data_IF_240147817052
#
_entry.id   IF_240147817052
#
_cell.length_a   1.000
_cell.length_b   1.000
_cell.length_c   1.000
_cell.angle_alpha   90.00
_cell.angle_beta   90.00
_cell.angle_gamma   90.00
#
_symmetry.space_group_name_H-M   'P 1'
#
loop_
_entity.id
_entity.type
_entity.pdbx_description
1 polymer ?
#
# COMPACT_ATOMS: atom_id res chain seq x y z
N UNK A 1 16.11 17.72 -21.40
CA UNK A 1 15.54 17.18 -22.63
C UNK A 1 13.85 17.28 -21.61
N UNK A 2 12.81 16.52 -22.50
CA UNK A 2 11.91 16.47 -22.72
C UNK A 2 11.15 15.68 -21.07
N UNK A 3 11.74 14.72 -21.10
CA UNK A 3 11.75 14.01 -19.94
C UNK A 3 12.26 14.39 -18.27
N UNK A 4 13.05 14.87 -18.19
CA UNK A 4 13.57 15.69 -17.63
C UNK A 4 13.13 17.44 -16.84
N UNK A 5 12.26 17.77 -17.81
CA UNK A 5 11.75 19.15 -17.86
C UNK A 5 10.17 18.63 -17.63
N UNK A 6 9.58 17.62 -17.47
CA UNK A 6 8.30 16.96 -17.06
C UNK A 6 8.35 16.97 -15.82
N UNK A 7 9.87 16.42 -15.56
CA UNK A 7 9.72 15.92 -13.99
C UNK A 7 10.13 17.14 -12.70
N UNK A 8 11.13 18.23 -13.49
CA UNK A 8 11.36 19.19 -13.09
C UNK A 8 9.95 19.62 -12.59
N UNK A 9 8.95 19.93 -13.65
CA UNK A 9 7.90 20.61 -13.67
C UNK A 9 6.89 20.10 -12.22
N UNK A 10 6.86 18.77 -12.72
CA UNK A 10 5.91 17.86 -11.49
C UNK A 10 6.31 17.56 -10.04
N UNK A 11 7.38 17.94 -9.83
CA UNK A 11 8.38 17.76 -8.57
C UNK A 11 8.19 19.45 -8.19
N UNK A 12 8.28 20.10 -8.88
CA UNK A 12 8.36 21.73 -8.64
C UNK A 12 9.80 21.94 -8.12
N UNK A 13 10.65 21.52 -8.70
CA UNK A 13 12.19 21.93 -8.47
C UNK A 13 13.07 22.63 -9.90
N UNK A 14 13.95 23.43 -9.57
CA UNK A 14 14.44 23.46 -10.59
C UNK A 14 15.87 22.55 -11.41
N UNK A 15 16.61 21.94 -10.32
CA UNK A 15 17.31 20.64 -10.58
C UNK A 15 17.01 19.34 -9.94
N UNK A 16 17.15 18.01 -10.30
CA UNK A 16 17.05 16.57 -10.13
C UNK A 16 18.36 16.46 -9.51
N UNK A 17 19.54 17.18 -9.79
CA UNK A 17 20.55 16.19 -9.42
C UNK A 17 20.71 16.39 -7.45
N UNK A 18 19.56 17.06 -6.76
CA UNK A 18 19.82 16.49 -5.57
C UNK A 18 19.32 14.97 -4.96
N UNK A 19 18.10 14.72 -5.73
CA UNK A 19 17.63 13.28 -6.19
C UNK A 19 18.79 11.83 -6.63
N UNK A 20 19.64 12.39 -6.78
CA UNK A 20 20.26 11.32 -7.65
C UNK A 20 20.82 11.93 -9.05
N UNK A 21 21.83 11.45 -9.44
CA UNK A 21 22.71 11.23 -11.20
C UNK A 21 21.40 10.31 -12.03
N UNK A 22 21.12 11.02 -12.69
CA UNK A 22 20.20 10.35 -13.36
C UNK A 22 20.69 9.96 -14.71
N UNK A 23 21.13 9.02 -16.05
CA UNK A 23 20.98 8.92 -17.26
C UNK A 23 20.49 9.54 -17.63
N UNK A 24 20.14 9.76 -19.40
CA UNK A 24 19.54 10.31 -20.31
C UNK A 24 18.12 9.19 -20.63
N UNK A 25 18.87 8.03 -20.83
CA UNK A 25 17.66 6.76 -20.32
C UNK A 25 16.75 6.79 -19.51
N UNK A 26 17.11 7.36 -17.82
CA UNK A 26 15.99 6.74 -16.97
C UNK A 26 15.17 8.16 -17.34
N UNK A 27 15.87 9.33 -17.46
CA UNK A 27 15.08 10.49 -17.83
C UNK A 27 13.82 10.21 -18.36
N UNK A 28 14.36 9.59 -19.91
CA UNK A 28 13.22 9.79 -21.05
C UNK A 28 12.57 8.45 -20.22
N UNK A 29 13.14 7.94 -19.74
CA UNK A 29 11.69 6.42 -19.54
C UNK A 29 10.94 7.33 -18.80
N UNK A 30 11.28 7.95 -17.06
CA UNK A 30 10.43 8.68 -16.54
C UNK A 30 9.32 9.78 -17.42
N UNK A 31 10.07 10.87 -18.11
CA UNK A 31 9.65 11.33 -18.99
C UNK A 31 8.17 10.62 -19.53
N UNK A 32 8.03 9.86 -20.32
CA UNK A 32 7.47 9.05 -21.13
C UNK A 32 5.95 8.04 -19.99
N UNK A 33 6.69 7.91 -18.87
CA UNK A 33 5.47 7.50 -17.78
C UNK A 33 4.94 8.89 -17.06
N UNK A 34 5.05 9.68 -17.06
CA UNK A 34 4.35 10.73 -17.08
C UNK A 34 2.97 11.11 -17.68
N UNK A 35 4.10 11.30 -19.00
CA UNK A 35 3.17 11.53 -20.13
C UNK A 35 2.01 10.31 -20.26
N UNK A 36 2.03 9.03 -19.89
CA UNK A 36 1.18 8.05 -19.93
C UNK A 36 0.16 8.37 -18.89
N UNK A 37 0.41 9.05 -17.59
CA UNK A 37 -0.30 8.98 -16.32
C UNK A 37 -0.95 10.00 -16.84
N UNK A 38 -0.84 11.45 -17.36
CA UNK A 38 -1.49 12.22 -17.34
C UNK A 38 -2.79 12.41 -19.05
N UNK A 39 -2.44 11.37 -20.04
CA UNK A 39 -3.01 10.70 -20.57
C UNK A 39 -4.37 10.15 -20.04
N UNK A 40 -3.75 9.10 -19.52
CA UNK A 40 -4.63 8.08 -18.65
C UNK A 40 -5.22 8.55 -17.24
N UNK A 41 -4.82 9.69 -17.02
CA UNK A 41 -5.80 10.04 -15.55
C UNK A 41 -6.46 11.39 -15.85
N UNK A 42 -6.87 11.78 -17.53
CA UNK A 42 -7.77 12.81 -17.73
C UNK A 42 -7.17 14.69 -17.22
N UNK A 43 -5.27 14.17 -16.81
CA UNK A 43 -5.20 15.40 -16.81
C UNK A 43 -4.62 15.46 -15.26
N UNK A 44 -4.98 14.59 -14.37
CA UNK A 44 -4.45 14.66 -12.79
C UNK A 44 -3.20 14.12 -13.14
N UNK A 45 -3.01 14.95 -11.74
CA UNK A 45 -1.16 14.23 -11.95
C UNK A 45 -1.35 13.88 -10.47
N UNK A 46 -0.81 12.19 -10.20
CA UNK A 46 -0.68 11.92 -8.71
C UNK A 46 0.61 12.77 -8.28
N UNK A 47 -0.07 12.55 -6.57
CA UNK A 47 1.51 13.37 -5.97
C UNK A 47 2.28 11.95 -5.90
N UNK A 48 3.53 12.65 -6.93
CA UNK A 48 4.85 11.65 -6.77
C UNK A 48 5.96 11.98 -5.89
N UNK A 49 6.58 10.68 -5.29
CA UNK A 49 7.26 11.03 -4.38
C UNK A 49 8.80 11.37 -5.45
N UNK A 50 9.75 12.13 -4.85
CA UNK A 50 11.01 12.19 -5.46
C UNK A 50 11.53 10.35 -6.28
N UNK A 51 12.00 10.89 -7.45
CA UNK A 51 12.52 9.90 -8.06
C UNK A 51 13.99 8.99 -7.09
N UNK A 52 14.09 7.87 -7.09
CA UNK A 52 15.18 7.41 -6.15
C UNK A 52 15.80 6.66 -7.16
N UNK A 53 17.55 6.86 -7.53
CA UNK A 53 18.04 5.91 -8.16
C UNK A 53 17.48 4.20 -7.62
N UNK A 54 17.11 3.11 -8.31
CA UNK A 54 16.79 1.89 -7.62
C UNK A 54 18.53 1.26 -7.60
N UNK A 55 19.12 1.46 -6.13
CA UNK A 55 20.35 0.85 -6.11
C UNK A 55 20.66 -0.37 -6.91
N UNK A 56 21.40 -0.11 -8.45
CA UNK A 56 21.42 -1.19 -9.54
C UNK A 56 23.20 -2.15 -8.33
N UNK A 57 23.61 -1.78 -7.06
CA UNK A 57 24.04 -2.20 -6.99
C UNK A 57 24.04 -3.33 -5.93
N UNK A 58 22.68 -3.31 -5.02
CA UNK A 58 22.12 -4.13 -4.14
C UNK A 58 21.22 -5.15 -5.03
N UNK A 59 21.09 -4.74 -6.36
CA UNK A 59 19.61 -5.52 -6.60
C UNK A 59 20.37 -6.53 -7.73
N UNK A 60 19.78 -7.73 -8.49
CA UNK A 60 20.10 -8.15 -9.63
C UNK A 60 19.05 -8.35 -10.40
N UNK A 61 19.27 -7.75 -11.85
CA UNK A 61 18.29 -7.90 -12.45
C UNK A 61 18.64 -9.01 -13.73
N UNK A 62 17.54 -9.86 -13.42
CA UNK A 62 17.63 -11.22 -14.08
C UNK A 62 16.52 -11.25 -15.09
N UNK A 63 16.28 -11.03 -15.80
CA UNK A 63 14.88 -10.06 -16.59
C UNK A 63 14.91 -11.76 -17.94
N UNK A 64 16.08 -12.11 -18.38
CA UNK A 64 16.60 -13.51 -19.37
C UNK A 64 16.49 -14.63 -18.66
N UNK A 65 17.29 -14.63 -17.34
CA UNK A 65 17.55 -15.85 -16.79
C UNK A 65 16.11 -16.43 -16.24
N UNK A 66 15.75 -15.26 -15.03
CA UNK A 66 14.17 -15.22 -14.79
C UNK A 66 12.81 -16.27 -15.49
N UNK A 67 13.05 -16.24 -16.77
CA UNK A 67 12.17 -17.13 -17.72
C UNK A 67 12.29 -18.59 -17.76
N UNK A 68 13.59 -18.47 -17.96
CA UNK A 68 14.53 -19.84 -18.20
C UNK A 68 15.18 -20.98 -16.92
N UNK A 69 14.61 -19.76 -15.78
CA UNK A 69 14.57 -20.66 -14.33
C UNK A 69 12.97 -20.69 -13.86
N UNK A 70 12.23 -20.64 -14.63
CA UNK A 70 10.91 -20.77 -14.40
C UNK A 70 10.26 -19.80 -12.87
N UNK A 71 11.19 -18.66 -12.53
CA UNK A 71 10.75 -18.27 -11.17
C UNK A 71 9.42 -17.63 -10.75
N UNK A 72 8.88 -16.98 -11.46
CA UNK A 72 7.21 -16.34 -11.40
C UNK A 72 6.08 -16.77 -12.51
N UNK A 73 6.70 -17.68 -13.25
CA UNK A 73 6.01 -18.25 -14.75
C UNK A 73 7.13 -19.53 -14.48
N UNK A 74 6.00 -20.53 -15.70
CA UNK A 74 6.40 -21.80 -16.02
C UNK A 74 6.67 -21.36 -17.70
N UNK A 75 7.44 -22.45 -18.64
CA UNK A 75 7.73 -21.90 -19.59
C UNK A 75 6.33 -22.38 -20.45
N UNK A 76 5.40 -21.92 -20.09
CA UNK A 76 4.09 -22.69 -20.88
C UNK A 76 3.36 -20.77 -20.50
N UNK A 77 4.16 -19.91 -19.94
CA UNK A 77 3.54 -18.68 -19.03
C UNK A 77 2.28 -19.03 -17.78
N UNK A 78 1.80 -19.99 -17.52
CA UNK A 78 1.37 -20.42 -16.12
C UNK A 78 2.17 -19.85 -15.02
N UNK A 79 1.35 -19.45 -13.85
CA UNK A 79 1.45 -19.46 -12.78
C UNK A 79 1.85 -20.52 -11.57
N UNK A 80 1.34 -21.62 -12.53
CA UNK A 80 1.52 -23.01 -12.01
C UNK A 80 2.88 -23.56 -12.72
N UNK A 81 3.45 -24.25 -11.56
CA UNK A 81 4.90 -24.92 -12.37
C UNK A 81 6.33 -24.07 -11.67
N UNK A 82 5.83 -22.62 -11.68
CA UNK A 82 7.16 -22.07 -11.06
C UNK A 82 7.34 -22.13 -9.65
N UNK A 83 8.14 -21.39 -9.44
CA UNK A 83 9.16 -21.52 -8.17
C UNK A 83 8.28 -20.64 -7.42
N UNK A 84 7.89 -19.61 -7.41
CA UNK A 84 6.78 -18.73 -6.92
C UNK A 84 5.30 -19.62 -6.45
N UNK A 85 4.95 -20.46 -7.29
CA UNK A 85 3.90 -21.04 -6.82
C UNK A 85 4.24 -22.39 -6.01
N UNK A 86 5.35 -22.76 -6.15
CA UNK A 86 5.73 -23.85 -4.96
C UNK A 86 5.87 -23.33 -3.59
N UNK A 87 6.74 -22.03 -3.85
CA UNK A 87 6.77 -21.35 -1.86
C UNK A 87 5.83 -20.72 -1.96
N UNK A 88 5.13 -19.69 -2.97
CA UNK A 88 3.75 -18.71 -1.95
C UNK A 88 3.24 -19.95 -1.08
N UNK A 89 3.48 -19.13 0.66
CA UNK A 89 2.19 -19.47 1.22
C UNK A 89 2.00 -17.84 2.49
N UNK A 90 2.11 -17.32 0.95
CA UNK A 90 1.40 -15.35 1.57
C UNK A 90 0.01 -15.61 2.25
N UNK A 91 -0.33 -14.71 3.12
CA UNK A 91 -1.77 -14.87 3.49
C UNK A 91 -2.54 -13.18 3.30
N UNK A 92 -1.77 -12.53 2.39
CA UNK A 92 -2.29 -11.24 1.82
C UNK A 92 -1.70 -10.67 0.30
N UNK A 93 -2.66 -10.06 -0.52
CA UNK A 93 -2.36 -10.04 -1.77
C UNK A 93 -0.83 -9.33 -1.90
N UNK A 94 -0.42 -8.20 -1.03
CA UNK A 94 0.28 -6.96 -1.07
C UNK A 94 1.53 -8.05 -0.94
N UNK A 95 1.88 -8.89 -0.06
CA UNK A 95 2.42 -9.92 0.66
C UNK A 95 3.22 -10.92 -0.77
N UNK A 96 2.05 -11.49 -1.18
CA UNK A 96 2.54 -12.43 -2.83
C UNK A 96 2.90 -11.51 -3.93
N UNK A 97 2.36 -9.76 -3.73
CA UNK A 97 3.44 -9.30 -4.69
C UNK A 97 4.64 -9.11 -4.48
N UNK A 98 5.41 -9.03 -3.03
CA UNK A 98 6.54 -8.87 -2.94
C UNK A 98 7.66 -10.22 -3.05
N UNK A 99 6.91 -10.69 -2.40
CA UNK A 99 7.10 -12.11 -2.63
C UNK A 99 7.83 -12.28 -3.74
N UNK A 100 6.92 -12.43 -5.18
CA UNK A 100 7.06 -11.87 -6.84
C UNK A 100 8.42 -11.40 -6.77
N UNK A 101 8.28 -10.22 -6.41
CA UNK A 101 8.95 -9.13 -6.75
C UNK A 101 10.30 -9.08 -6.29
N UNK A 102 10.39 -9.79 -4.99
CA UNK A 102 12.27 -10.40 -4.58
C UNK A 102 12.47 -11.36 -4.86
N UNK A 103 11.78 -12.32 -5.70
CA UNK A 103 12.37 -13.41 -6.58
C UNK A 103 12.40 -12.80 -7.73
N UNK A 104 12.04 -11.59 -8.12
CA UNK A 104 12.24 -11.38 -9.65
C UNK A 104 13.31 -10.55 -9.78
N UNK A 105 14.18 -10.16 -8.50
CA UNK A 105 14.95 -9.39 -7.96
C UNK A 105 15.56 -9.27 -7.10
N UNK A 106 16.23 -10.74 -6.74
CA UNK A 106 17.05 -11.03 -5.66
C UNK A 106 18.00 -9.98 -5.50
N UNK A 107 18.79 -10.29 -4.17
CA UNK A 107 19.46 -9.07 -3.89
C UNK A 107 21.62 -9.54 -4.00
N UNK A 108 21.84 -8.78 -3.76
CA UNK A 108 23.53 -8.93 -3.53
C UNK A 108 24.15 -8.71 -2.74
N UNK A 109 23.98 -7.82 -1.83
CA UNK A 109 24.40 -6.88 -0.77
C UNK A 109 24.22 -8.37 0.45
N UNK A 110 25.12 -9.29 1.20
CA UNK A 110 25.80 -10.35 1.18
C UNK A 110 25.12 -10.04 3.29
N UNK A 111 25.35 -8.87 3.60
CA UNK A 111 24.48 -8.14 4.79
C UNK A 111 23.00 -7.97 4.94
N UNK A 112 22.57 -7.72 3.53
CA UNK A 112 20.79 -7.96 3.45
C UNK A 112 20.79 -8.91 3.59
N UNK A 113 21.22 -10.09 2.67
CA UNK A 113 20.76 -11.26 2.69
C UNK A 113 20.76 -12.11 3.70
N UNK A 114 21.93 -11.95 4.51
CA UNK A 114 22.19 -12.12 6.16
C UNK A 114 21.18 -12.25 7.26
N UNK A 115 21.06 -10.40 7.22
CA UNK A 115 19.64 -10.07 7.86
C UNK A 115 18.19 -10.64 7.63
N UNK A 116 18.07 -10.82 6.53
CA UNK A 116 16.76 -11.84 6.01
C UNK A 116 16.80 -12.66 6.71
N UNK A 117 17.56 -13.58 6.28
CA UNK A 117 18.14 -15.02 6.47
C UNK A 117 17.72 -15.41 8.29
N UNK A 118 18.19 -14.65 9.23
CA UNK A 118 18.15 -14.52 10.46
C UNK A 118 16.35 -13.92 10.74
N UNK A 119 16.11 -12.71 10.11
CA UNK A 119 14.65 -12.97 10.63
C UNK A 119 13.67 -14.21 9.78
N UNK A 120 14.31 -14.78 9.01
CA UNK A 120 13.50 -16.03 8.55
C UNK A 120 13.77 -17.18 9.96
N UNK A 121 14.99 -17.01 10.14
CA UNK A 121 15.13 -18.24 11.00
C UNK A 121 14.94 -17.82 12.89
N UNK A 122 14.83 -17.16 12.65
CA UNK A 122 13.67 -16.11 14.14
C UNK A 122 12.37 -16.85 13.99
N UNK A 123 11.75 -16.57 12.99
CA UNK A 123 10.12 -16.62 12.75
C UNK A 123 9.86 -18.08 12.08
N UNK A 124 11.18 -18.64 12.25
CA UNK A 124 10.52 -20.51 12.28
C UNK A 124 10.94 -20.82 14.02
N UNK A 125 11.91 -20.71 14.86
CA UNK A 125 11.86 -20.92 15.81
C UNK A 125 10.63 -20.30 17.18
N UNK A 126 10.43 -19.14 16.25
CA UNK A 126 9.13 -18.12 17.27
C UNK A 126 8.02 -18.80 16.64
N UNK A 127 7.58 -20.02 16.71
CA UNK A 127 6.25 -20.27 16.05
C UNK A 127 5.18 -19.65 16.16
N UNK A 128 4.90 -19.41 17.81
CA UNK A 128 3.86 -18.53 18.07
C UNK A 128 3.29 -17.58 17.85
N UNK A 129 4.63 -16.37 18.06
CA UNK A 129 4.79 -15.10 16.93
C UNK A 129 4.46 -15.24 15.42
N UNK A 130 5.17 -16.32 15.24
CA UNK A 130 4.93 -16.38 13.47
C UNK A 130 3.15 -16.46 13.62
N UNK A 131 2.43 -17.41 14.26
CA UNK A 131 1.40 -17.76 13.75
C UNK A 131 0.39 -16.31 14.14
N UNK A 132 0.60 -15.38 14.76
CA UNK A 132 0.06 -14.37 15.45
C UNK A 132 0.10 -13.55 14.63
N UNK A 133 1.01 -13.35 13.74
CA UNK A 133 1.43 -12.06 12.66
C UNK A 133 0.94 -12.93 11.62
N UNK A 134 0.81 -14.02 11.33
CA UNK A 134 -0.16 -14.25 9.95
C UNK A 134 -1.89 -14.20 10.09
N UNK A 135 -1.70 -14.44 11.39
CA UNK A 135 -3.65 -14.45 11.83
C UNK A 135 -3.86 -13.09 11.87
N UNK A 136 -2.80 -12.01 12.05
CA UNK A 136 -3.46 -10.61 12.17
C UNK A 136 -3.15 -10.07 10.64
N UNK A 137 -2.37 -10.58 9.79
CA UNK A 137 -2.18 -10.29 8.51
C UNK A 137 -3.24 -10.63 7.39
N UNK A 138 -3.84 -11.96 7.90
CA UNK A 138 -5.50 -12.33 7.59
C UNK A 138 -5.98 -11.01 7.27
N UNK A 139 -6.36 -10.15 8.07
CA UNK A 139 -7.47 -9.42 7.88
C UNK A 139 -6.78 -8.01 7.56
N UNK A 140 -4.99 -8.02 7.00
CA UNK A 140 -5.40 -6.81 6.44
C UNK A 140 -6.08 -6.39 4.88
N UNK A 141 -5.86 -5.12 4.93
CA UNK A 141 -6.38 -4.58 3.69
C UNK A 141 -5.49 -4.16 2.67
N UNK A 142 -5.60 -4.07 1.13
CA UNK A 142 -4.07 -3.71 0.39
C UNK A 142 -4.76 -1.90 0.60
N UNK A 143 -4.02 -1.36 1.38
CA UNK A 143 -3.62 -0.03 2.06
C UNK A 143 -2.77 0.75 0.46
N UNK A 144 -1.99 -0.13 -0.07
CA UNK A 144 -1.23 0.66 -1.29
C UNK A 144 -2.41 0.50 -2.55
N UNK A 145 -3.10 -0.29 -2.66
CA UNK A 145 -4.27 -0.50 -3.58
C UNK A 145 -5.13 0.93 -3.30
N UNK A 146 -5.47 1.14 -2.22
CA UNK A 146 -7.11 2.07 -1.57
C UNK A 146 -6.02 3.47 -1.91
N UNK A 147 -5.55 3.81 -1.27
CA UNK A 147 -4.47 4.95 -1.28
C UNK A 147 -4.51 5.34 -2.84
N UNK A 148 -4.16 4.52 -3.66
CA UNK A 148 -3.70 4.81 -5.06
C UNK A 148 -5.42 5.31 -5.45
N UNK A 149 -6.30 4.27 -5.65
CA UNK A 149 -7.99 4.67 -5.52
C UNK A 149 -8.51 6.13 -4.93
N UNK A 150 -8.04 6.45 -3.95
CA UNK A 150 -8.05 7.65 -3.42
C UNK A 150 -7.95 8.99 -4.03
N UNK A 151 -6.08 8.62 -3.99
CA UNK A 151 -5.37 9.60 -4.69
C UNK A 151 -5.97 10.23 -6.05
N UNK A 152 -6.43 9.21 -6.66
CA UNK A 152 -6.57 9.65 -8.33
C UNK A 152 -8.68 9.69 -8.07
N UNK A 153 -9.24 9.97 -6.79
CA UNK A 153 -10.18 10.58 -7.16
C UNK A 153 -11.55 9.09 -7.48
N UNK A 154 -10.87 8.52 -7.35
CA UNK A 154 -11.70 6.83 -7.71
C UNK A 154 -12.00 5.98 -6.88
N UNK A 155 -11.88 6.37 -5.61
CA UNK A 155 -11.88 6.21 -3.93
C UNK A 155 -13.33 6.19 -3.87
N UNK A 156 -13.54 5.13 -3.06
CA UNK A 156 -15.18 4.41 -2.41
C UNK A 156 -15.01 4.38 -0.25
N UNK A 157 -16.19 4.35 -0.22
CA UNK A 157 -16.11 4.80 1.24
C UNK A 157 -15.53 3.27 1.74
N UNK A 158 -15.22 2.33 0.85
CA UNK A 158 -14.78 0.97 1.34
C UNK A 158 -13.26 1.31 0.93
N UNK A 159 -12.37 1.80 0.64
CA UNK A 159 -11.35 2.32 0.54
C UNK A 159 -10.57 2.88 1.87
N UNK A 160 -11.51 4.00 2.01
CA UNK A 160 -11.28 4.41 3.37
C UNK A 160 -11.01 3.37 4.83
N UNK A 161 -12.01 2.60 4.50
CA UNK A 161 -12.51 1.43 5.60
C UNK A 161 -11.19 0.68 5.49
N UNK A 162 -10.76 0.21 4.06
CA UNK A 162 -9.23 -0.86 3.97
C UNK A 162 -7.84 0.31 4.39
N UNK A 163 -8.46 1.63 5.05
CA UNK A 163 -6.90 2.23 5.20
C UNK A 163 -6.92 2.38 6.45
N UNK A 164 -8.60 2.65 7.57
CA UNK A 164 -8.60 2.31 8.50
C UNK A 164 -8.07 0.98 8.92
N UNK A 165 -8.39 -0.09 8.56
CA UNK A 165 -8.37 -1.28 9.61
C UNK A 165 -6.88 -2.14 9.01
N UNK A 166 -6.59 -1.90 7.95
CA UNK A 166 -4.87 -2.49 7.37
C UNK A 166 -4.00 -1.05 8.65
N UNK A 167 -4.11 -0.14 8.84
CA UNK A 167 -3.21 0.86 9.85
C UNK A 167 -3.48 0.01 11.49
N UNK A 168 -4.97 -0.42 11.43
CA UNK A 168 -5.15 -1.52 12.64
C UNK A 168 -4.11 -2.58 12.66
N UNK A 169 -4.31 -3.57 11.52
CA UNK A 169 -3.56 -4.33 11.57
C UNK A 169 -1.76 -3.93 11.46
N UNK A 170 -1.52 -3.06 11.05
CA UNK A 170 0.16 -2.42 11.25
C UNK A 170 0.45 -2.06 12.92
N UNK A 171 -0.45 -1.64 13.37
CA UNK A 171 -0.29 -1.11 15.21
C UNK A 171 -0.01 -3.03 15.55
N UNK A 172 -1.11 -3.56 15.05
CA UNK A 172 -1.08 -4.99 15.72
C UNK A 172 -0.07 -5.90 15.60
N UNK A 173 0.77 -6.00 14.77
CA UNK A 173 2.03 -6.07 14.35
C UNK A 173 3.10 -5.85 14.89
N UNK A 174 2.85 -4.08 15.27
CA UNK A 174 4.22 -3.82 15.16
C UNK A 174 4.33 -4.06 16.70
N UNK A 175 3.47 -4.20 17.38
CA UNK A 175 3.15 -4.47 19.35
C UNK A 175 3.80 -6.21 19.34
N UNK A 176 3.23 -6.89 18.45
CA UNK A 176 3.73 -8.39 18.61
C UNK A 176 5.36 -8.40 18.43
N UNK A 177 5.63 -7.74 17.39
CA UNK A 177 7.13 -7.54 17.26
C UNK A 177 7.90 -6.46 18.58
N UNK A 178 7.20 -5.88 18.78
CA UNK A 178 7.78 -5.05 20.48
C UNK A 178 7.46 -6.04 21.29
N UNK A 179 6.83 -6.86 21.45
CA UNK A 179 6.30 -7.72 22.62
C UNK A 179 7.81 -8.65 22.66
N UNK A 180 8.38 -8.93 21.69
CA UNK A 180 9.75 -9.68 21.84
C UNK A 180 11.27 -9.77 22.26
N UNK A 181 11.00 -8.04 22.12
CA UNK A 181 11.97 -7.05 22.18
C UNK A 181 13.36 -7.23 22.85
N UNK A 182 12.73 -7.25 24.35
CA UNK A 182 13.80 -7.29 25.43
C UNK A 182 14.38 -9.02 26.23
N UNK A 183 13.60 -10.15 25.19
CA UNK A 183 13.98 -11.19 25.93
C UNK A 183 14.58 -11.93 24.93
N UNK A 184 14.91 -12.29 23.79
CA UNK A 184 15.68 -12.91 22.80
C UNK A 184 16.28 -12.33 21.52
N UNK A 185 16.63 -10.95 21.32
CA UNK A 185 17.76 -10.38 20.51
C UNK A 185 17.04 -10.62 18.69
N UNK A 186 15.37 -9.45 18.80
CA UNK A 186 15.53 -9.71 18.01
C UNK A 186 15.92 -9.16 16.42
N UNK A 187 15.66 -10.01 15.68
CA UNK A 187 16.79 -9.89 14.32
C UNK A 187 16.80 -8.26 13.97
N UNK A 188 17.39 -7.61 13.20
CA UNK A 188 17.61 -6.42 13.00
C UNK A 188 16.64 -6.17 12.35
N UNK A 189 16.38 -6.91 10.96
CA UNK A 189 15.68 -6.45 9.99
C UNK A 189 14.23 -6.80 10.52
N UNK A 190 13.43 -7.68 11.37
CA UNK A 190 12.28 -7.25 12.51
C UNK A 190 12.55 -6.27 13.06
N UNK A 191 13.59 -5.48 13.70
CA UNK A 191 13.45 -4.69 14.47
C UNK A 191 13.49 -3.27 13.85
N UNK A 192 13.46 -3.61 12.59
CA UNK A 192 13.22 -2.28 11.37
C UNK A 192 11.87 -1.88 11.55
N UNK A 193 11.35 -3.07 10.71
CA UNK A 193 10.18 -3.21 10.44
C UNK A 193 9.32 -2.55 11.20
N UNK A 194 9.13 -3.08 12.24
CA UNK A 194 8.45 -2.65 14.08
C UNK A 194 8.80 -1.28 13.75
N UNK A 195 9.96 -1.22 13.74
CA UNK A 195 9.90 1.17 14.17
C UNK A 195 9.84 1.01 13.09
N UNK A 196 9.64 0.79 11.39
CA UNK A 196 8.44 1.63 10.77
C UNK A 196 7.10 1.52 10.52
N UNK A 197 6.66 0.33 11.21
CA UNK A 197 5.51 -0.02 11.47
C UNK A 197 4.44 1.05 12.66
N UNK A 198 5.73 1.53 13.92
CA UNK A 198 5.57 2.39 15.17
C UNK A 198 5.48 3.81 14.33
N UNK A 199 6.42 4.08 13.44
CA UNK A 199 6.44 5.44 12.88
C UNK A 199 4.93 6.16 12.02
N UNK A 200 4.24 4.77 11.62
CA UNK A 200 3.22 5.34 11.05
C UNK A 200 2.20 6.31 12.51
N UNK A 201 1.48 7.16 11.60
CA UNK A 201 0.76 8.53 12.64
C UNK A 201 -0.35 7.90 12.74
N UNK A 202 -0.75 7.11 14.21
CA UNK A 202 -2.00 6.90 14.37
C UNK A 202 -3.25 7.64 14.54
N UNK A 203 -2.94 9.04 14.62
CA UNK A 203 -3.93 10.47 14.05
C UNK A 203 -4.86 9.71 12.96
N UNK A 204 -4.44 9.30 12.04
CA UNK A 204 -5.05 8.97 10.85
C UNK A 204 -6.02 7.64 11.27
N UNK A 205 -5.31 6.58 11.93
CA UNK A 205 -6.72 5.79 12.57
C UNK A 205 -7.41 6.12 12.88
N UNK A 206 -7.27 6.84 13.96
CA UNK A 206 -8.28 7.65 14.84
C UNK A 206 -9.40 8.26 14.34
N UNK A 207 -8.86 8.96 13.48
CA UNK A 207 -9.90 9.76 12.90
C UNK A 207 -10.59 9.11 11.98
N UNK A 208 -9.88 8.43 11.06
CA UNK A 208 -10.95 6.97 10.64
C UNK A 208 -12.05 6.30 10.88
N UNK A 209 -11.63 5.86 12.25
CA UNK A 209 -12.55 5.30 13.32
C UNK A 209 -13.67 5.80 14.18
N UNK A 210 -12.99 7.05 14.25
CA UNK A 210 -14.06 8.01 14.77
C UNK A 210 -15.41 8.33 13.66
N UNK A 211 -14.79 8.63 12.36
CA UNK A 211 -15.54 9.13 11.17
C UNK A 211 -16.08 8.13 10.59
N UNK A 212 -15.89 6.49 10.24
CA UNK A 212 -16.79 6.14 9.18
C UNK A 212 -17.71 4.87 10.23
N UNK A 213 -18.24 4.18 9.50
CA UNK A 213 -19.15 3.08 10.05
C UNK A 213 -18.41 1.53 10.12
N UNK A 214 -18.45 0.68 10.59
CA UNK A 214 -17.66 -0.63 10.49
C UNK A 214 -17.67 -1.02 9.49
N UNK A 215 -18.88 -1.15 8.39
CA UNK A 215 -19.31 -1.62 6.62
C UNK A 215 -19.31 -0.53 6.26
N UNK A 216 -19.18 0.03 5.61
CA UNK A 216 -19.22 1.37 4.37
C UNK A 216 -20.30 0.22 2.75
N UNK A 217 -20.66 1.48 2.86
CA UNK A 217 -21.12 1.20 1.51
C UNK A 217 -20.20 0.88 0.22
N UNK A 218 -20.29 0.44 -0.76
CA UNK A 218 -19.56 0.44 -2.23
C UNK A 218 -19.73 1.86 -2.62
N UNK A 219 -20.63 2.63 -2.77
CA UNK A 219 -20.65 3.36 -3.26
C UNK A 219 -21.07 4.95 -2.12
N UNK A 220 -20.19 5.88 -2.65
CA UNK A 220 -20.34 6.96 -2.13
C UNK A 220 -21.84 7.61 -2.19
N UNK A 221 -22.36 6.98 -3.40
CA UNK A 221 -24.02 7.77 -3.99
C UNK A 221 -24.82 7.45 -2.44
N UNK A 222 -24.75 5.89 -2.10
CA UNK A 222 -25.67 5.88 -1.37
C UNK A 222 -25.43 6.33 0.53
N UNK A 223 -24.54 6.76 0.55
CA UNK A 223 -24.22 7.67 2.09
C UNK A 223 -23.81 6.77 2.95
N UNK A 224 -24.46 7.32 4.21
CA UNK A 224 -24.41 6.75 5.52
C UNK A 224 -23.25 5.89 6.20
N UNK A 225 -22.11 6.42 5.09
CA UNK A 225 -20.59 5.63 5.80
C UNK A 225 -19.73 6.13 6.60
N UNK A 226 -20.31 8.06 7.09
CA UNK A 226 -20.07 8.34 8.15
C UNK A 226 -20.88 8.61 9.68
N UNK A 227 -20.20 8.10 10.16
CA UNK A 227 -21.08 8.00 11.53
C UNK A 227 -21.58 9.50 11.95
N UNK A 228 -22.74 9.13 12.38
CA UNK A 228 -23.45 10.24 13.13
C UNK A 228 -22.76 11.07 14.20
N UNK A 229 -23.22 12.33 14.47
CA UNK A 229 -22.22 12.99 15.66
C UNK A 229 -20.47 13.45 15.17
N UNK A 230 -20.07 13.22 14.22
CA UNK A 230 -18.97 12.71 13.99
C UNK A 230 -18.58 14.43 13.29
N UNK A 231 -19.50 15.05 12.82
CA UNK A 231 -19.23 16.27 11.97
C UNK A 231 -20.53 16.86 12.03
N UNK A 232 -21.35 18.17 13.01
CA UNK A 232 -22.63 18.63 13.24
C UNK A 232 -22.80 19.04 11.93
N UNK A 233 -22.51 19.34 11.06
CA UNK A 233 -22.69 19.99 10.03
C UNK A 233 -23.12 19.02 9.08
N UNK A 234 -22.62 18.54 8.83
CA UNK A 234 -23.03 16.98 8.35
C UNK A 234 -25.07 16.31 9.13
N UNK A 235 -24.72 16.04 10.16
CA UNK A 235 -25.77 15.89 10.49
C UNK A 235 -27.05 16.94 10.74
N UNK A 236 -26.59 18.41 10.60
CA UNK A 236 -27.54 19.20 10.36
C UNK A 236 -28.40 18.88 8.74
N UNK A 237 -27.38 18.91 7.66
CA UNK A 237 -27.45 18.50 6.38
C UNK A 237 -28.59 17.11 6.18
N UNK A 238 -27.93 15.98 7.34
CA UNK A 238 -29.10 14.88 6.80
C UNK A 238 -30.74 15.20 7.49
N UNK A 239 -30.74 15.86 8.52
CA UNK A 239 -31.81 16.13 9.56
C UNK A 239 -32.80 17.16 8.07
N UNK A 240 -31.96 18.03 7.79
CA UNK A 240 -32.87 18.94 6.48
C UNK A 240 -33.42 18.13 5.56
N UNK A 241 -32.20 16.99 5.30
CA UNK A 241 -32.68 16.08 4.19
C UNK A 241 -34.14 15.53 4.17
N UNK A 242 -34.13 14.49 5.32
CA UNK A 242 -34.71 13.77 5.53
C UNK A 242 -36.45 14.89 5.99
N UNK A 243 -36.54 16.04 6.68
CA UNK A 243 -37.70 17.12 6.80
C UNK A 243 -38.01 17.12 5.41
N UNK A 244 -37.47 17.51 4.69
CA UNK A 244 -38.04 17.80 3.03
C UNK A 244 -38.70 16.72 2.37
N UNK A 245 -37.87 15.19 2.29
CA UNK A 245 -38.31 14.03 2.23
C UNK A 245 -40.01 13.77 2.76
N UNK A 246 -40.19 14.25 4.33
CA UNK A 246 -41.05 13.71 4.58
C UNK A 246 -42.27 14.79 4.49
N UNK A 247 -41.63 16.12 3.94
CA UNK A 247 -42.70 17.24 3.62
C UNK A 247 -43.30 17.03 1.75
N UNK A 248 -42.22 16.22 1.12
CA UNK A 248 -42.80 15.67 0.00
C UNK A 248 -43.40 15.10 -0.35
N UNK A 249 -43.24 13.66 0.57
CA UNK A 249 -44.18 12.79 0.98
C UNK A 249 -45.37 12.84 1.37
N UNK A 250 -45.72 13.94 1.95
CA UNK A 250 -46.61 14.40 2.76
C UNK A 250 -47.64 15.13 1.35
N UNK A 251 -46.96 15.48 0.98
CA UNK A 251 -47.70 16.58 -0.58
C UNK A 251 -48.12 15.36 -1.63
N UNK A 252 -46.78 14.39 -1.60
CA UNK A 252 -47.60 13.16 -2.37
C UNK A 252 -48.57 12.55 -2.05
N UNK A 253 -49.21 12.56 -0.70
CA UNK A 253 -49.73 12.14 -0.01
C UNK A 253 -51.63 12.95 0.00
N UNK A 254 -51.46 13.66 -0.31
CA UNK A 254 -52.55 14.63 -0.62
C UNK A 254 -52.78 15.16 -1.68
N UNK A 255 -52.14 14.91 -3.07
CA UNK A 255 -52.53 15.01 -4.22
C UNK A 255 -52.75 13.57 -5.15
#
# INVERSE_FOLDING_TARGET
>A
LAGEASLKEQLKVAELGGFGGFSRPELAAAGALLKYVELTQMGRRPVLRPPKKSGSESVLLIDAASASLELTRSTSGDKQGSLLSAIDRTVTGPGARELAARLASPLRDTRQIEARLDAIGFLIEEEALRTALRDSLRSAADIARAVSRLAFARGSPRDLAAVRDGLAVAGRCAELLAAQGDAMGVPEELGRIAGQLRSVDASLHNVLAAALVDDPPHLRRDGGFVRERFRPELDEARALKEDSRGVMAGLEAKY
#
